data_IF_322678593188
#
_entry.id   IF_322678593188
#
_cell.length_a   1.000
_cell.length_b   1.000
_cell.length_c   1.000
_cell.angle_alpha   90.00
_cell.angle_beta   90.00
_cell.angle_gamma   90.00
#
_symmetry.space_group_name_H-M   'P 1'
#
loop_
_entity.id
_entity.type
_entity.pdbx_description
1 polymer ?
#
# COMPACT_ATOMS: atom_id res chain seq x y z
N UNK A 1 -33.78 17.57 -2.82
CA UNK A 1 -32.47 16.58 -2.59
C UNK A 1 -31.56 17.05 -4.03
N UNK A 2 -30.60 17.24 -4.17
CA UNK A 2 -29.42 17.27 -5.01
C UNK A 2 -28.68 16.03 -5.55
N UNK A 3 -28.70 15.30 -6.39
CA UNK A 3 -27.26 14.26 -6.23
C UNK A 3 -26.06 14.64 -7.10
N UNK A 4 -25.00 14.10 -7.06
CA UNK A 4 -23.34 13.99 -7.28
C UNK A 4 -23.71 14.05 -8.84
N UNK A 5 -23.16 15.49 -9.30
CA UNK A 5 -23.23 15.41 -10.57
C UNK A 5 -21.95 14.66 -11.42
N UNK A 6 -21.15 13.87 -10.75
CA UNK A 6 -20.06 13.07 -11.22
C UNK A 6 -20.35 11.10 -12.01
N UNK A 7 -19.71 10.87 -12.40
CA UNK A 7 -19.83 9.51 -12.93
C UNK A 7 -18.73 8.23 -12.30
N UNK A 8 -19.52 7.05 -11.60
CA UNK A 8 -18.91 6.11 -11.80
C UNK A 8 -17.51 5.65 -12.45
N UNK A 9 -16.81 4.80 -12.30
CA UNK A 9 -15.91 4.14 -12.97
C UNK A 9 -16.42 3.49 -14.32
N UNK A 10 -18.08 2.65 -14.19
CA UNK A 10 -18.78 2.47 -14.85
C UNK A 10 -19.61 3.17 -15.71
N UNK A 11 -19.18 4.30 -15.98
CA UNK A 11 -19.82 5.35 -16.52
C UNK A 11 -21.41 5.87 -16.22
N UNK A 12 -21.93 5.07 -14.86
CA UNK A 12 -23.05 4.96 -14.08
C UNK A 12 -23.20 6.19 -13.34
N UNK A 13 -24.29 7.01 -13.18
CA UNK A 13 -24.40 8.55 -12.72
C UNK A 13 -23.66 8.28 -11.08
N UNK A 14 -23.79 8.99 -10.41
CA UNK A 14 -22.89 9.06 -8.72
C UNK A 14 -24.15 8.82 -8.10
N UNK A 15 -24.85 8.16 -7.18
CA UNK A 15 -25.98 8.07 -6.52
C UNK A 15 -26.20 9.02 -5.08
N UNK A 16 -24.94 9.63 -4.84
CA UNK A 16 -24.62 10.27 -3.72
C UNK A 16 -25.19 11.53 -3.82
N UNK A 17 -25.93 11.69 -2.71
CA UNK A 17 -27.23 12.94 -2.27
C UNK A 17 -25.90 14.09 -2.10
N UNK A 18 -26.22 15.32 -2.36
CA UNK A 18 -25.25 16.15 -1.78
C UNK A 18 -26.54 17.45 -1.39
N UNK A 19 -26.04 18.19 -0.69
CA UNK A 19 -26.81 19.59 -0.36
C UNK A 19 -27.01 20.22 -1.64
N UNK A 20 -28.14 21.05 -1.34
CA UNK A 20 -28.21 22.22 -2.88
C UNK A 20 -27.36 23.11 -3.36
N UNK A 21 -26.46 23.64 -2.33
CA UNK A 21 -25.34 24.47 -2.63
C UNK A 21 -24.02 23.75 -3.18
N UNK A 22 -23.91 22.64 -3.22
CA UNK A 22 -22.93 21.53 -3.94
C UNK A 22 -23.27 20.56 -4.75
N UNK A 23 -22.56 20.76 -6.02
CA UNK A 23 -22.63 20.64 -7.13
C UNK A 23 -22.20 19.10 -6.97
N UNK A 24 -21.37 18.41 -5.98
CA UNK A 24 -20.31 16.82 -5.82
C UNK A 24 -20.37 16.68 -4.84
N UNK A 25 -19.69 15.63 -4.88
CA UNK A 25 -19.86 14.87 -3.41
C UNK A 25 -18.26 14.53 -3.29
N UNK A 26 -17.93 14.43 -2.06
CA UNK A 26 -16.28 14.42 -1.48
C UNK A 26 -15.51 13.87 -3.01
N UNK A 27 -15.90 12.41 -3.28
CA UNK A 27 -15.35 11.68 -3.49
C UNK A 27 -15.32 12.23 -5.45
N UNK A 28 -16.01 13.29 -5.94
CA UNK A 28 -16.09 13.79 -7.64
C UNK A 28 -15.74 15.49 -7.49
N UNK A 29 -15.86 15.98 -5.98
CA UNK A 29 -15.24 17.26 -6.51
C UNK A 29 -13.91 17.41 -6.57
N UNK A 30 -13.63 18.25 -8.15
CA UNK A 30 -12.44 18.55 -8.55
C UNK A 30 -11.78 19.16 -7.59
N UNK A 31 -11.87 20.24 -7.03
CA UNK A 31 -11.38 21.29 -5.65
C UNK A 31 -10.47 20.23 -4.39
N UNK A 32 -10.91 19.10 -4.43
CA UNK A 32 -10.52 18.16 -3.56
C UNK A 32 -9.88 17.09 -4.19
N UNK A 33 -9.85 16.83 -5.27
CA UNK A 33 -8.72 16.25 -5.77
C UNK A 33 -7.13 15.58 -5.40
N UNK A 34 -6.60 17.03 -4.71
CA UNK A 34 -5.62 16.87 -4.24
C UNK A 34 -5.55 16.80 -2.74
N UNK A 35 -6.50 17.15 -1.91
CA UNK A 35 -6.99 16.68 -0.66
C UNK A 35 -6.59 14.97 -0.50
N UNK A 36 -7.68 14.37 -1.93
CA UNK A 36 -7.72 12.87 -1.58
C UNK A 36 -6.53 12.21 -1.94
N UNK A 37 -5.72 12.56 -2.96
CA UNK A 37 -4.74 12.22 -3.12
C UNK A 37 -3.84 12.20 -2.03
N UNK A 38 -3.68 13.24 -1.58
CA UNK A 38 -2.87 13.13 0.13
C UNK A 38 -3.13 12.07 0.99
N UNK A 39 -4.38 12.13 1.09
CA UNK A 39 -4.96 11.19 2.21
C UNK A 39 -4.78 9.85 1.33
N UNK A 40 -5.10 9.42 0.31
CA UNK A 40 -4.77 8.41 0.26
C UNK A 40 -3.09 8.12 0.38
N UNK A 41 -2.15 8.65 0.05
CA UNK A 41 -1.20 8.68 0.09
C UNK A 41 -0.77 8.18 1.29
N UNK A 42 -0.64 9.36 2.27
CA UNK A 42 -1.03 8.52 3.67
C UNK A 42 -1.76 7.84 4.31
N UNK A 43 -3.00 7.45 3.70
CA UNK A 43 -3.27 5.89 4.34
C UNK A 43 -2.47 4.60 3.87
N UNK A 44 -2.00 4.82 2.40
CA UNK A 44 -1.09 4.23 1.82
C UNK A 44 0.54 4.06 2.38
N UNK A 45 0.41 5.12 3.30
CA UNK A 45 2.07 4.78 3.94
C UNK A 45 1.60 4.11 5.37
N UNK A 46 0.88 5.05 6.01
CA UNK A 46 0.22 4.29 7.36
C UNK A 46 -0.14 2.82 7.89
N UNK A 47 -1.15 2.57 6.80
CA UNK A 47 -1.46 1.29 6.79
C UNK A 47 -1.94 0.93 5.32
N UNK A 48 -1.80 -0.22 4.46
CA UNK A 48 -1.87 -0.92 3.50
C UNK A 48 -0.12 -1.29 3.24
N UNK A 49 0.25 -0.81 2.30
CA UNK A 49 1.57 -0.89 1.84
C UNK A 49 2.79 -0.57 2.85
N UNK A 50 2.62 0.57 3.55
CA UNK A 50 3.98 1.54 4.17
C UNK A 50 3.86 0.68 5.65
N UNK A 51 2.75 -0.33 5.72
CA UNK A 51 2.55 -0.82 7.61
C UNK A 51 4.08 -1.81 7.96
N UNK A 52 4.15 -2.35 6.71
CA UNK A 52 5.44 -3.73 6.86
C UNK A 52 6.88 -2.63 6.81
N UNK A 53 6.93 -1.66 6.26
CA UNK A 53 8.27 -0.65 6.59
C UNK A 53 8.57 -0.31 7.96
N UNK A 54 7.31 0.28 8.48
CA UNK A 54 6.93 1.15 9.69
C UNK A 54 7.29 -0.18 10.68
N UNK A 55 6.99 -1.73 10.53
CA UNK A 55 7.05 -2.84 11.62
C UNK A 55 8.58 -2.80 11.10
N UNK A 56 9.73 -3.09 10.16
CA UNK A 56 10.44 -3.37 10.00
C UNK A 56 11.23 -2.09 11.01
N UNK A 57 11.09 -1.06 10.56
CA UNK A 57 11.90 0.72 11.26
C UNK A 57 11.84 0.10 12.74
N UNK A 58 10.58 -0.29 13.69
CA UNK A 58 10.33 -1.11 14.62
C UNK A 58 11.13 -2.13 15.10
N UNK A 59 11.10 -3.28 14.69
CA UNK A 59 12.51 -4.05 15.00
C UNK A 59 13.41 -3.98 14.95
N UNK A 60 13.85 -2.67 13.37
CA UNK A 60 15.27 -2.35 13.80
C UNK A 60 15.92 -1.52 14.59
N UNK A 61 14.89 -0.63 15.53
CA UNK A 61 15.35 0.03 16.26
C UNK A 61 14.90 -0.78 18.10
N UNK A 62 14.62 -1.79 18.25
CA UNK A 62 14.52 -2.90 19.23
C UNK A 62 15.52 -3.94 18.92
N UNK A 63 16.71 -4.25 18.11
CA UNK A 63 17.71 -4.60 18.01
C UNK A 63 18.67 -3.29 18.35
N UNK A 64 19.01 -2.33 17.94
CA UNK A 64 19.76 -1.48 18.14
C UNK A 64 19.71 -0.96 19.86
N UNK A 65 19.10 -1.03 20.27
CA UNK A 65 18.03 -0.69 21.80
C UNK A 65 18.91 -1.99 22.71
N UNK A 66 18.53 -3.34 21.93
CA UNK A 66 19.38 -4.95 22.60
C UNK A 66 21.10 -4.56 22.49
N UNK A 67 21.65 -4.01 20.93
CA UNK A 67 23.07 -4.04 20.79
C UNK A 67 23.61 -2.91 22.11
N UNK A 68 22.58 -1.80 22.01
CA UNK A 68 23.46 -1.31 23.22
C UNK A 68 23.05 -1.43 25.08
N UNK A 69 21.98 -1.94 24.84
CA UNK A 69 21.82 -2.92 26.41
C UNK A 69 22.85 -3.70 26.76
N UNK A 70 23.55 -4.64 26.15
CA UNK A 70 24.64 -5.65 25.99
C UNK A 70 26.01 -4.89 25.85
N UNK A 71 26.24 -3.94 24.97
CA UNK A 71 27.50 -3.30 25.47
C UNK A 71 27.26 -2.65 26.27
N UNK A 72 26.51 -1.58 26.92
CA UNK A 72 26.73 -1.06 28.23
C UNK A 72 26.57 -1.75 29.12
N UNK A 73 26.50 -3.37 29.59
CA UNK A 73 26.20 -4.56 30.09
C UNK A 73 24.78 -4.21 31.26
N UNK A 74 23.55 -3.34 30.36
CA UNK A 74 22.56 -4.02 30.96
C UNK A 74 21.96 -5.42 31.00
N UNK A 75 22.38 -5.28 29.67
CA UNK A 75 22.18 -7.13 29.66
C UNK A 75 22.52 -8.45 29.14
N UNK A 76 22.69 -9.26 29.90
CA UNK A 76 23.61 -10.58 29.54
C UNK A 76 24.01 -10.94 28.37
N UNK A 77 24.81 -11.85 27.53
CA UNK A 77 24.79 -11.88 26.55
C UNK A 77 24.07 -13.08 25.34
N UNK A 78 23.78 -14.24 26.76
CA UNK A 78 22.95 -15.03 26.56
C UNK A 78 21.48 -14.93 26.13
N UNK A 79 20.73 -14.21 26.95
CA UNK A 79 19.70 -13.88 26.55
C UNK A 79 19.45 -12.81 25.80
N UNK A 80 20.42 -12.14 25.33
CA UNK A 80 20.23 -11.24 24.41
C UNK A 80 20.94 -11.57 22.64
N UNK A 81 21.07 -13.33 23.17
CA UNK A 81 21.60 -13.76 21.68
C UNK A 81 20.22 -14.52 21.43
N UNK A 82 19.14 -15.12 22.20
CA UNK A 82 18.33 -15.78 22.37
C UNK A 82 17.23 -14.21 21.39
N UNK A 83 17.50 -13.56 22.39
CA UNK A 83 15.95 -12.15 22.14
C UNK A 83 16.98 -11.58 20.74
N UNK A 84 18.00 -11.42 20.50
CA UNK A 84 18.39 -11.16 19.07
C UNK A 84 18.04 -12.17 17.99
N UNK A 85 17.79 -14.02 18.22
CA UNK A 85 17.60 -14.47 17.29
C UNK A 85 16.00 -14.23 16.96
N UNK A 86 14.93 -14.41 18.24
CA UNK A 86 13.44 -13.78 17.77
C UNK A 86 13.53 -12.84 17.25
N UNK A 87 14.04 -11.88 17.09
CA UNK A 87 13.97 -10.51 16.40
C UNK A 87 14.11 -10.51 15.03
N UNK A 88 15.16 -11.14 14.47
CA UNK A 88 15.69 -11.66 13.84
C UNK A 88 14.58 -12.56 13.06
N UNK A 89 14.01 -13.46 13.67
CA UNK A 89 12.75 -14.09 12.85
C UNK A 89 11.51 -13.36 12.03
N UNK A 90 11.11 -12.63 13.49
CA UNK A 90 9.88 -11.43 13.31
C UNK A 90 10.68 -10.72 12.24
N UNK A 91 11.94 -10.30 11.69
CA UNK A 91 12.65 -9.56 10.27
C UNK A 91 12.51 -10.29 9.11
N UNK A 92 12.48 -11.46 9.36
CA UNK A 92 12.59 -12.32 8.36
C UNK A 92 11.34 -12.94 8.01
N UNK A 93 10.29 -12.95 8.77
CA UNK A 93 8.63 -13.12 8.56
C UNK A 93 7.88 -11.48 7.82
N UNK A 94 8.33 -11.02 8.17
CA UNK A 94 7.50 -9.64 7.65
C UNK A 94 8.27 -9.20 6.01
N UNK A 95 9.98 -9.34 6.03
CA UNK A 95 10.14 -9.74 4.69
C UNK A 95 9.60 -10.81 3.95
N UNK A 96 9.45 -11.76 4.18
CA UNK A 96 8.83 -12.77 3.20
C UNK A 96 7.33 -11.95 3.06
N UNK A 97 6.63 -11.46 4.11
CA UNK A 97 5.38 -11.69 3.46
C UNK A 97 5.48 -10.28 2.57
N UNK A 98 6.26 -9.14 2.47
CA UNK A 98 6.62 -8.08 1.56
C UNK A 98 7.11 -8.73 0.07
N UNK A 99 7.69 -9.46 0.36
CA UNK A 99 8.50 -10.32 -0.81
C UNK A 99 7.27 -11.01 -1.62
N UNK A 100 6.49 -11.71 -1.03
CA UNK A 100 5.21 -12.36 -1.62
C UNK A 100 4.44 -10.99 -2.23
N UNK A 101 3.94 -10.39 -1.34
CA UNK A 101 3.41 -8.75 -1.86
C UNK A 101 3.92 -8.39 -3.19
N UNK A 102 5.06 -8.16 -3.06
CA UNK A 102 5.96 -7.80 -4.57
C UNK A 102 5.74 -8.79 -5.85
N UNK A 103 6.01 -10.06 -5.58
CA UNK A 103 5.44 -10.44 -6.60
C UNK A 103 4.10 -10.85 -6.89
N UNK A 104 3.51 -10.92 -5.93
CA UNK A 104 1.99 -10.83 -6.28
C UNK A 104 1.74 -9.57 -7.52
N UNK A 105 2.49 -8.35 -6.96
CA UNK A 105 1.72 -6.87 -7.78
C UNK A 105 3.11 -7.02 -9.14
N UNK A 106 3.81 -8.17 -9.23
CA UNK A 106 4.44 -8.03 -10.60
C UNK A 106 3.40 -8.60 -11.17
N UNK A 107 3.06 -10.04 -11.13
CA UNK A 107 2.47 -10.47 -11.64
C UNK A 107 0.95 -10.65 -11.70
N UNK A 108 0.20 -9.50 -11.34
CA UNK A 108 -1.08 -8.91 -12.27
C UNK A 108 -0.47 -7.64 -13.20
N UNK A 109 1.20 -7.06 -12.89
CA UNK A 109 1.43 -6.62 -14.02
C UNK A 109 1.41 -6.96 -15.62
N UNK A 110 2.18 -8.50 -15.13
CA UNK A 110 2.78 -9.06 -16.13
C UNK A 110 1.14 -9.57 -17.11
N UNK A 111 0.07 -10.02 -16.27
CA UNK A 111 -1.07 -10.18 -16.72
C UNK A 111 -1.86 -9.28 -17.45
N UNK A 112 -1.80 -7.68 -17.09
CA UNK A 112 -2.16 -6.91 -17.68
C UNK A 112 -1.75 -6.26 -18.80
N UNK A 113 0.16 -6.57 -19.02
CA UNK A 113 0.76 -6.46 -19.85
C UNK A 113 0.63 -7.02 -21.16
N UNK A 114 -0.02 -8.50 -20.67
CA UNK A 114 0.02 -9.89 -21.81
C UNK A 114 -1.38 -9.43 -22.11
N UNK A 115 -2.39 -9.20 -21.45
CA UNK A 115 -3.60 -9.01 -21.98
C UNK A 115 -3.64 -8.10 -22.96
N UNK A 116 -2.82 -6.85 -22.85
CA UNK A 116 -2.83 -5.46 -23.81
C UNK A 116 -1.90 -6.05 -24.96
N UNK A 117 -0.72 -6.67 -24.68
CA UNK A 117 -0.29 -7.30 -25.82
C UNK A 117 -1.15 -8.20 -26.87
N UNK A 118 -1.85 -8.46 -26.17
CA UNK A 118 -2.85 -9.94 -27.23
C UNK A 118 -3.69 -8.90 -28.03
N UNK A 119 -4.63 -7.81 -27.37
CA UNK A 119 -5.40 -7.08 -27.41
C UNK A 119 -4.99 -5.97 -29.18
N UNK A 120 -3.75 -5.88 -28.41
CA UNK A 120 -2.92 -5.70 -29.92
C UNK A 120 -2.34 -5.88 -31.13
N UNK A 121 -2.23 -7.36 -30.62
CA UNK A 121 -1.91 -8.22 -31.65
C UNK A 121 -3.59 -8.86 -32.61
N UNK A 122 -4.35 -8.97 -32.01
CA UNK A 122 -5.82 -9.11 -32.73
C UNK A 122 -5.83 -7.75 -33.66
N UNK A 123 -5.63 -6.75 -32.94
CA UNK A 123 -6.49 -5.12 -33.81
C UNK A 123 -5.43 -5.35 -35.00
N UNK A 124 -4.13 -5.59 -34.78
CA UNK A 124 -3.50 -5.56 -36.30
C UNK A 124 -4.10 -7.18 -36.83
N UNK A 125 -4.29 -7.89 -36.44
CA UNK A 125 -4.81 -8.94 -37.32
C UNK A 125 -5.83 -8.70 -37.89
N UNK A 126 -7.06 -7.60 -37.28
CA UNK A 126 -8.16 -7.19 -38.01
C UNK A 126 -8.28 -6.54 -38.85
N UNK A 127 -6.65 -5.62 -39.03
CA UNK A 127 -6.91 -4.35 -39.46
C UNK A 127 -5.99 -4.70 -41.05
N UNK A 128 -5.86 -5.81 -40.78
CA UNK A 128 -4.76 -6.20 -41.95
C UNK A 128 -5.61 -7.42 -43.27
#
# INVERSE_FOLDING_TARGET
MARCAGFKPDDSPCERIVPASRGYCYSHDPDRADERRRNASRAGKRGGRGRPAAELSALKRRLEELAEDVLEGRKNRQDAAVAGQLLNYAIRAVSVTLRARESEELEAKLEELSEAFEQQQEARRRGA
#
